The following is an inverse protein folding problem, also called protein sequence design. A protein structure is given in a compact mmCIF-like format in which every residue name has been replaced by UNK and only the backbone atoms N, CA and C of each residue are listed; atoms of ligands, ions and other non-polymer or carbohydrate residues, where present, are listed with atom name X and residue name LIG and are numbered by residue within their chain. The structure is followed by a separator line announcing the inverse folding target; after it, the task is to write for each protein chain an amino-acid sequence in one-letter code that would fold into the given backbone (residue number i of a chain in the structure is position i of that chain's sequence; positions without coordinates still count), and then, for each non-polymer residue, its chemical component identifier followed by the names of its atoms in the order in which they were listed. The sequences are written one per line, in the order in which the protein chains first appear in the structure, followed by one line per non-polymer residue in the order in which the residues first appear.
data_IF_532580673390
#
_entry.id   IF_532580673390
#
_cell.length_a   1.000
_cell.length_b   1.000
_cell.length_c   1.000
_cell.angle_alpha   90.00
_cell.angle_beta   90.00
_cell.angle_gamma   90.00
#
_symmetry.space_group_name_H-M   'P 1'
#
loop_
_entity.id
_entity.type
_entity.pdbx_description
1 polymer ?
#
# COMPACT_ATOMS: atom_id res chain seq x y z
N UNK A 1 9.15 4.92 7.84
CA UNK A 1 9.83 4.20 6.66
C UNK A 1 9.62 5.17 5.42
N UNK A 2 10.63 5.02 4.61
CA UNK A 2 10.94 5.81 3.40
C UNK A 2 10.37 4.93 2.48
N UNK A 3 9.51 5.39 1.26
CA UNK A 3 8.47 4.36 0.35
C UNK A 3 9.31 5.45 -1.40
N UNK A 4 9.17 4.54 -2.03
CA UNK A 4 9.24 5.52 -3.28
C UNK A 4 7.96 5.42 -4.34
N UNK A 5 7.14 6.70 -4.60
CA UNK A 5 6.11 6.81 -5.20
C UNK A 5 6.44 7.83 -6.68
N UNK A 6 5.82 7.61 -7.80
CA UNK A 6 5.48 8.18 -8.69
C UNK A 6 6.59 9.32 -9.02
N UNK A 7 7.68 9.69 -8.40
CA UNK A 7 8.69 10.86 -8.87
C UNK A 7 8.87 11.15 -7.60
N UNK A 8 8.24 10.78 -6.49
CA UNK A 8 8.44 11.33 -5.06
C UNK A 8 8.87 10.61 -3.85
N UNK A 9 9.25 10.81 -3.27
CA UNK A 9 9.30 9.92 -1.51
C UNK A 9 8.20 10.11 -0.98
N UNK A 10 7.86 9.17 0.16
CA UNK A 10 6.97 9.29 0.71
C UNK A 10 8.04 8.66 1.87
N UNK A 11 7.75 9.56 2.99
CA UNK A 11 8.19 8.97 4.63
C UNK A 11 7.00 8.52 5.62
N UNK A 12 7.42 7.79 5.76
CA UNK A 12 5.53 7.51 6.76
C UNK A 12 5.80 6.96 7.93
N UNK A 13 5.47 7.29 9.04
CA UNK A 13 6.01 7.02 10.20
C UNK A 13 4.46 6.14 11.08
N UNK A 14 4.39 5.45 10.89
CA UNK A 14 3.37 4.27 12.15
C UNK A 14 2.59 5.32 13.34
N UNK A 15 1.76 5.74 13.83
CA UNK A 15 1.06 6.02 15.27
C UNK A 15 0.11 5.27 15.86
N UNK A 16 -0.36 4.13 14.52
CA UNK A 16 -1.91 3.37 15.39
C UNK A 16 -1.62 2.11 15.17
N UNK A 17 -2.10 1.61 15.81
CA UNK A 17 -2.31 -0.19 15.42
C UNK A 17 -3.20 -0.76 15.88
N UNK A 18 -4.26 -0.58 15.02
CA UNK A 18 -5.34 -1.39 14.85
C UNK A 18 -5.20 -3.07 15.16
N UNK A 19 -6.35 -3.51 15.67
CA UNK A 19 -6.71 -4.61 16.71
C UNK A 19 -6.77 -5.56 15.19
N UNK A 20 -6.05 -6.94 15.19
CA UNK A 20 -6.44 -7.85 14.40
C UNK A 20 -7.87 -8.77 14.28
N UNK A 21 -8.12 -9.42 13.03
CA UNK A 21 -9.05 -10.05 13.08
C UNK A 21 -8.48 -11.81 13.10
N UNK A 22 -8.71 -12.57 14.71
CA UNK A 22 -8.00 -13.89 14.40
C UNK A 22 -9.05 -15.02 13.92
N UNK A 23 -9.83 -14.82 13.38
CA UNK A 23 -10.86 -15.84 13.09
C UNK A 23 -11.60 -16.78 14.30
N UNK A 24 -11.64 -17.84 13.54
CA UNK A 24 -12.29 -18.84 14.94
C UNK A 24 -11.36 -19.29 16.33
N UNK A 25 -11.63 -19.79 17.35
CA UNK A 25 -10.64 -20.19 18.87
C UNK A 25 -10.01 -20.93 17.78
N UNK A 26 -8.53 -21.15 17.73
CA UNK A 26 -7.39 -21.90 17.90
C UNK A 26 -6.81 -21.48 16.20
N UNK A 27 -7.60 -20.95 15.22
CA UNK A 27 -6.86 -20.96 13.79
C UNK A 27 -5.63 -19.95 14.14
N UNK A 28 -5.51 -18.57 14.30
CA UNK A 28 -4.22 -17.98 14.53
C UNK A 28 -3.18 -18.45 15.79
N UNK A 29 -2.01 -19.14 15.95
CA UNK A 29 -1.18 -19.49 16.77
C UNK A 29 -0.76 -18.46 17.28
N UNK A 30 -0.57 -18.24 18.97
CA UNK A 30 -0.27 -17.50 20.04
C UNK A 30 -1.33 -16.14 19.43
N UNK A 31 -2.14 -15.91 19.85
CA UNK A 31 -3.45 -15.46 19.30
C UNK A 31 -3.18 -14.30 20.55
N UNK A 32 -3.86 -15.04 21.52
CA UNK A 32 -3.20 -13.78 23.10
C UNK A 32 -2.19 -12.94 23.11
N UNK A 33 -0.86 -13.28 22.39
CA UNK A 33 0.06 -12.23 22.14
C UNK A 33 -0.35 -11.50 21.20
N UNK A 34 -1.30 -11.67 20.74
CA UNK A 34 -1.56 -10.48 19.42
C UNK A 34 -2.66 -9.73 19.61
N UNK A 35 -3.47 -9.91 21.24
CA UNK A 35 -4.12 -9.29 21.62
C UNK A 35 -4.46 -7.95 21.94
N UNK A 36 -4.64 -6.81 21.19
CA UNK A 36 -4.17 -5.13 21.62
C UNK A 36 -5.31 -4.65 22.19
N UNK A 37 -5.27 -3.93 23.15
CA UNK A 37 -6.41 -2.82 23.84
C UNK A 37 -6.52 -1.82 23.24
N UNK A 38 -7.63 -1.92 22.98
CA UNK A 38 -8.56 -0.61 22.35
C UNK A 38 -8.91 0.54 23.24
N UNK A 39 -8.23 1.38 23.33
CA UNK A 39 -8.89 2.93 23.80
C UNK A 39 -10.04 3.11 23.10
N UNK A 40 -11.38 2.79 23.62
CA UNK A 40 -12.30 4.26 23.07
C UNK A 40 -12.62 5.29 22.61
N UNK A 41 -11.75 5.99 23.48
CA UNK A 41 -11.73 7.65 22.90
C UNK A 41 -10.38 8.30 22.59
N UNK A 42 -9.32 7.22 22.19
CA UNK A 42 -7.91 7.34 21.37
C UNK A 42 -6.86 7.57 22.58
N UNK A 43 -5.64 7.59 22.75
CA UNK A 43 -4.85 8.06 23.60
C UNK A 43 -4.62 9.69 23.70
N UNK A 44 -4.41 10.48 25.01
CA UNK A 44 -4.00 11.50 24.93
C UNK A 44 -2.94 11.78 24.61
N UNK A 45 -1.67 10.88 24.23
CA UNK A 45 -0.76 11.58 23.98
C UNK A 45 -0.50 11.80 22.25
N UNK A 46 0.63 12.96 22.50
CA UNK A 46 0.47 13.92 21.50
C UNK A 46 2.08 14.05 21.39
N UNK A 47 2.43 13.97 19.62
CA UNK A 47 3.97 13.72 19.06
C UNK A 47 3.96 15.16 18.28
N UNK A 48 4.75 15.85 18.35
CA UNK A 48 5.40 16.59 17.89
C UNK A 48 6.68 16.35 16.63
N UNK A 49 6.92 16.65 15.69
CA UNK A 49 7.80 16.02 14.20
C UNK A 49 8.68 17.38 13.93
N UNK A 50 9.76 16.93 13.73
CA UNK A 50 10.69 17.57 13.00
C UNK A 50 11.79 16.60 12.02
N UNK A 51 11.16 16.72 10.62
CA UNK A 51 12.22 16.11 9.76
C UNK A 51 12.77 17.04 8.91
N UNK A 52 14.46 16.91 8.20
CA UNK A 52 14.92 17.36 8.00
C UNK A 52 15.09 16.56 6.67
N UNK A 53 14.82 17.30 5.28
CA UNK A 53 15.23 16.38 4.05
C UNK A 53 16.26 17.29 3.50
N UNK A 54 17.40 16.31 3.10
CA UNK A 54 18.28 16.92 2.69
C UNK A 54 18.47 16.97 0.60
N UNK A 55 17.18 16.30 0.35
CA UNK A 55 17.50 15.94 -1.46
C UNK A 55 17.07 17.21 -1.87
N UNK A 56 17.35 17.47 -3.28
CA UNK A 56 17.23 18.45 -4.30
C UNK A 56 15.76 18.07 -4.51
N UNK A 57 14.67 19.01 -3.95
CA UNK A 57 13.20 18.62 -4.01
C UNK A 57 12.64 19.78 -5.55
N UNK A 58 12.25 19.09 -6.39
CA UNK A 58 11.86 19.45 -7.44
C UNK A 58 10.31 19.91 -7.74
N UNK A 59 9.51 20.29 -6.50
CA UNK A 59 8.32 20.70 -6.20
C UNK A 59 7.69 20.63 -4.73
N UNK A 60 6.33 21.25 -4.83
CA UNK A 60 5.97 20.72 -3.33
C UNK A 60 6.08 19.64 -2.88
N UNK A 61 6.28 20.17 -1.44
CA UNK A 61 6.56 19.22 -0.40
C UNK A 61 5.45 19.35 0.77
N UNK A 62 4.45 18.39 1.10
CA UNK A 62 3.03 18.07 1.25
C UNK A 62 3.10 16.94 2.47
N UNK A 63 2.36 16.75 3.32
CA UNK A 63 1.21 15.86 4.31
C UNK A 63 0.20 15.70 3.74
N UNK A 64 -0.58 14.72 3.20
CA UNK A 64 -2.27 14.10 3.00
C UNK A 64 -2.56 13.69 4.20
N UNK A 65 -1.99 14.11 5.70
CA UNK A 65 -2.55 13.07 6.48
C UNK A 65 -2.25 13.90 7.94
N UNK A 66 -1.75 15.47 7.82
CA UNK A 66 -1.46 16.29 8.88
C UNK A 66 -0.99 17.56 7.79
N UNK A 67 -1.14 19.00 8.90
CA UNK A 67 -1.04 20.13 8.26
C UNK A 67 0.62 20.29 8.81
N UNK A 68 1.77 20.35 7.91
CA UNK A 68 3.08 20.68 7.85
C UNK A 68 3.14 21.99 7.38
N UNK A 69 4.30 22.58 8.21
CA UNK A 69 5.08 24.13 8.39
C UNK A 69 6.30 23.34 7.35
N UNK A 70 6.78 24.34 6.72
CA UNK A 70 8.00 24.00 5.66
C UNK A 70 8.63 25.22 5.99
N UNK A 71 9.96 25.04 5.98
CA UNK A 71 10.97 26.18 6.07
C UNK A 71 12.45 25.84 4.74
N UNK A 72 12.57 26.60 4.04
CA UNK A 72 13.75 26.14 2.99
C UNK A 72 14.87 26.91 3.57
N UNK A 73 16.23 25.72 3.81
CA UNK A 73 17.72 27.19 4.09
C UNK A 73 18.12 26.31 3.16
N UNK A 74 19.57 25.56 3.71
CA UNK A 74 20.14 24.29 2.99
C UNK A 74 19.93 23.14 2.82
N UNK A 75 18.82 23.34 3.89
CA UNK A 75 17.94 22.24 4.24
C UNK A 75 16.32 22.00 4.44
N UNK A 76 15.76 21.29 3.58
CA UNK A 76 14.21 21.58 3.74
C UNK A 76 14.17 21.33 5.17
N UNK A 77 13.29 22.03 6.05
CA UNK A 77 12.55 21.77 7.71
C UNK A 77 11.72 21.43 7.50
N UNK A 78 10.87 20.44 7.64
CA UNK A 78 9.18 20.13 7.69
C UNK A 78 9.07 19.95 9.51
N UNK A 79 7.73 20.40 9.79
CA UNK A 79 7.55 20.81 11.36
C UNK A 79 5.92 20.13 11.12
N UNK A 80 5.23 19.84 12.26
CA UNK A 80 3.97 19.56 12.33
C UNK A 80 3.53 20.95 12.68
N UNK A 81 2.10 21.07 11.88
CA UNK A 81 1.65 22.59 12.38
C UNK A 81 0.74 22.95 13.64
N UNK A 82 1.15 22.21 14.69
CA UNK A 82 0.48 22.36 15.65
C UNK A 82 0.98 22.65 16.86
N UNK A 83 1.19 23.51 17.78
CA UNK A 83 1.81 23.99 19.08
C UNK A 83 1.96 22.71 20.44
N UNK A 84 0.97 22.25 20.20
CA UNK A 84 0.26 21.26 21.15
C UNK A 84 1.15 19.85 21.00
N UNK A 85 1.51 19.39 19.61
CA UNK A 85 1.76 18.19 18.97
C UNK A 85 0.58 17.98 18.27
N UNK A 86 0.40 16.74 17.79
CA UNK A 86 -0.92 16.00 16.72
C UNK A 86 -1.11 15.05 17.55
N UNK A 87 -2.21 14.36 17.38
CA UNK A 87 -2.62 13.50 18.07
C UNK A 87 -2.16 11.94 17.30
N UNK A 88 -2.24 10.81 18.14
CA UNK A 88 -1.86 9.69 17.52
C UNK A 88 -2.58 9.20 17.64
N UNK A 89 -3.91 9.62 16.11
CA UNK A 89 -4.91 8.76 15.40
C UNK A 89 -5.00 8.54 14.19
N UNK A 90 -3.80 8.56 13.79
CA UNK A 90 -3.62 8.34 12.21
C UNK A 90 -2.52 8.55 11.82
N UNK A 91 -1.19 7.86 11.09
CA UNK A 91 0.26 7.92 10.28
C UNK A 91 0.51 9.28 9.82
N UNK A 92 1.88 9.57 10.31
CA UNK A 92 2.11 11.09 9.66
C UNK A 92 3.09 10.49 8.81
N UNK A 93 2.16 11.07 7.30
CA UNK A 93 2.77 10.76 6.32
C UNK A 93 3.72 12.10 5.53
N UNK A 94 5.10 12.52 4.75
CA UNK A 94 4.99 13.29 4.18
C UNK A 94 5.92 13.04 3.06
N UNK A 95 5.46 13.63 1.99
CA UNK A 95 5.84 13.84 0.68
C UNK A 95 6.76 14.14 0.42
N UNK A 96 7.81 14.08 -0.98
CA UNK A 96 8.49 15.37 -1.58
C UNK A 96 8.99 15.12 -3.26
N UNK A 97 8.68 15.62 -4.09
CA UNK A 97 8.86 15.30 -5.69
C UNK A 97 10.50 15.29 -5.42
N UNK A 98 11.45 14.59 -6.14
CA UNK A 98 12.55 14.48 -6.49
C UNK A 98 12.80 13.60 -7.91
N UNK A 99 12.12 13.47 -8.74
CA UNK A 99 11.91 12.81 -10.15
C UNK A 99 12.26 14.38 -10.64
N UNK A 100 13.14 14.10 -11.86
CA UNK A 100 12.93 15.23 -13.03
C UNK A 100 12.93 14.39 -14.35
N UNK A 101 12.59 15.45 -15.51
CA UNK A 101 12.53 14.66 -17.32
C UNK A 101 13.35 13.95 -17.43
N UNK A 102 14.65 13.97 -16.74
CA UNK A 102 16.49 12.88 -17.18
C UNK A 102 16.01 11.95 -15.86
N UNK A 103 17.17 11.32 -16.26
CA UNK A 103 17.66 10.80 -15.23
C UNK A 103 18.20 11.51 -14.11
N UNK A 104 17.86 11.26 -12.80
CA UNK A 104 18.80 11.76 -11.92
C UNK A 104 19.62 10.49 -11.29
N UNK A 105 20.60 11.45 -11.23
CA UNK A 105 21.70 10.26 -10.25
C UNK A 105 22.12 11.36 -8.91
N UNK A 106 21.78 10.97 -7.83
CA UNK A 106 22.86 11.65 -6.51
C UNK A 106 23.47 10.79 -6.19
N UNK A 107 24.70 10.65 -5.34
CA UNK A 107 25.59 9.84 -4.21
C UNK A 107 26.03 11.13 -3.21
N UNK A 108 25.17 10.35 -1.84
CA UNK A 108 25.74 10.98 -1.09
C UNK A 108 26.90 9.89 -0.05
N UNK A 109 27.62 10.65 0.54
CA UNK A 109 28.75 9.66 1.49
C UNK A 109 28.81 10.38 2.61
N UNK A 110 28.62 9.56 3.57
CA UNK A 110 28.68 9.96 5.48
C UNK A 110 30.10 8.57 5.59
N UNK A 111 30.72 9.30 6.38
CA UNK A 111 31.37 8.76 7.48
C UNK A 111 31.10 8.11 8.79
N UNK A 112 31.14 7.26 9.07
CA UNK A 112 30.50 6.76 10.59
C UNK A 112 31.32 7.14 11.40
N UNK A 113 30.66 8.33 12.56
CA UNK A 113 30.98 9.36 13.57
C UNK A 113 29.84 8.87 14.60
N UNK A 114 30.32 8.19 15.79
CA UNK A 114 29.73 7.69 16.86
C UNK A 114 30.57 7.24 17.75
N UNK A 115 30.01 7.27 19.08
CA UNK A 115 31.44 6.86 20.26
C UNK A 115 30.95 5.36 20.08
N UNK A 116 32.21 4.49 20.34
CA UNK A 116 32.18 3.34 20.61
C UNK A 116 31.96 2.82 18.87
N UNK A 117 32.08 3.73 17.55
CA UNK A 117 32.42 3.01 16.72
C UNK A 117 34.08 3.01 15.91
N UNK A 118 34.81 1.71 16.14
CA UNK A 118 36.07 1.82 15.69
C UNK A 118 36.72 1.61 14.28
N UNK A 119 35.26 1.28 13.52
CA UNK A 119 35.39 1.43 11.92
C UNK A 119 35.35 2.49 11.50
N UNK A 120 36.23 3.22 10.80
CA UNK A 120 36.52 4.28 10.05
C UNK A 120 35.79 4.14 8.52
N UNK A 121 34.39 3.41 8.54
CA UNK A 121 33.67 2.98 6.92
C UNK A 121 33.22 4.32 6.59
N UNK A 122 33.89 4.14 5.22
CA UNK A 122 32.72 5.51 4.37
C UNK A 122 31.82 4.57 3.74
N UNK A 123 30.33 4.96 4.41
CA UNK A 123 29.15 4.64 3.28
C UNK A 123 28.55 5.77 2.46
N UNK A 124 28.50 5.41 1.30
CA UNK A 124 27.80 5.91 0.03
C UNK A 124 26.19 5.44 -0.13
N UNK A 125 25.69 6.29 -0.35
CA UNK A 125 23.97 6.06 -0.68
C UNK A 125 23.99 6.71 -2.31
N UNK A 126 23.88 5.68 -3.34
CA UNK A 126 23.85 6.00 -4.74
C UNK A 126 22.01 5.89 -5.01
N UNK A 127 21.84 7.35 -5.34
CA UNK A 127 20.60 7.16 -6.02
C UNK A 127 20.02 7.33 -7.34
N UNK A 128 19.25 6.71 -8.10
CA UNK A 128 19.27 6.69 -9.28
C UNK A 128 17.69 6.55 -9.57
N UNK A 129 16.96 7.68 -10.51
CA UNK A 129 15.42 8.39 -10.20
C UNK A 129 15.50 7.78 -11.90
N UNK A 130 14.85 6.91 -12.09
CA UNK A 130 14.27 6.86 -13.41
C UNK A 130 13.77 7.98 -14.35
N UNK A 131 13.58 8.41 -15.50
CA UNK A 131 12.84 9.42 -16.40
C UNK A 131 11.62 8.71 -16.44
N UNK A 132 10.51 9.56 -16.37
CA UNK A 132 9.20 8.86 -17.13
C UNK A 132 9.16 9.04 -18.53
N UNK A 133 9.49 8.08 -18.53
CA UNK A 133 9.46 7.55 -20.18
C UNK A 133 8.04 6.97 -21.00
N UNK A 134 7.20 7.30 -21.19
CA UNK A 134 6.41 6.36 -22.63
C UNK A 134 6.87 5.45 -22.79
N UNK A 135 7.08 4.19 -22.37
CA UNK A 135 7.31 3.05 -23.07
C UNK A 135 6.09 2.49 -24.43
N UNK A 136 6.19 1.42 -25.21
CA UNK A 136 4.87 0.53 -26.20
C UNK A 136 4.30 0.05 -24.70
N UNK A 137 2.98 0.18 -24.42
CA UNK A 137 2.04 -0.28 -23.58
C UNK A 137 1.84 -1.96 -23.71
N UNK A 138 2.55 -2.81 -23.11
CA UNK A 138 2.76 -4.07 -22.96
C UNK A 138 1.04 -4.46 -22.58
N UNK A 139 0.47 -5.41 -22.99
CA UNK A 139 -0.93 -5.78 -22.32
C UNK A 139 -0.52 -6.76 -21.12
N UNK A 140 -1.50 -5.88 -20.26
CA UNK A 140 -1.55 -6.86 -18.71
C UNK A 140 -2.65 -7.51 -18.67
N UNK A 141 -2.29 -8.26 -17.52
CA UNK A 141 -3.46 -9.38 -16.86
C UNK A 141 -3.63 -8.95 -15.44
N UNK A 142 -4.66 -7.84 -15.07
CA UNK A 142 -4.96 -7.65 -14.20
C UNK A 142 -5.81 -8.25 -13.12
N UNK A 143 -5.73 -8.64 -11.98
CA UNK A 143 -6.65 -9.47 -11.22
C UNK A 143 -6.58 -8.36 -9.94
N UNK A 144 -7.78 -7.80 -9.52
CA UNK A 144 -7.77 -6.83 -8.33
C UNK A 144 -8.76 -8.00 -7.26
N UNK A 145 -7.84 -7.87 -6.10
CA UNK A 145 -8.20 -8.74 -5.03
C UNK A 145 -8.68 -7.66 -4.14
N UNK A 146 -9.94 -7.70 -3.58
CA UNK A 146 -10.83 -6.47 -2.91
C UNK A 146 -11.46 -7.38 -1.94
N UNK A 147 -10.83 -6.62 -0.43
CA UNK A 147 -11.24 -6.95 1.02
C UNK A 147 -12.30 -6.50 1.10
N UNK A 148 -13.99 -7.25 1.66
CA UNK A 148 -15.25 -6.61 1.98
C UNK A 148 -15.18 -7.06 2.87
N UNK A 149 -14.79 -7.26 4.15
CA UNK A 149 -14.88 -7.87 5.56
C UNK A 149 -15.47 -6.44 5.99
N UNK A 150 -15.71 -7.28 7.37
CA UNK A 150 -16.53 -5.93 8.17
C UNK A 150 -15.61 -4.92 8.48
N UNK A 151 -14.49 -4.63 8.95
CA UNK A 151 -13.55 -3.84 8.82
C UNK A 151 -13.31 -2.87 8.06
N UNK A 152 -13.31 -3.15 6.67
CA UNK A 152 -13.70 -2.05 5.38
C UNK A 152 -14.82 -0.92 5.16
N UNK A 153 -16.12 -1.36 6.30
CA UNK A 153 -16.90 -0.78 6.39
C UNK A 153 -16.50 0.73 6.40
N UNK A 154 -17.69 1.65 5.61
CA UNK A 154 -17.28 3.23 5.83
C UNK A 154 -16.78 3.84 4.75
N UNK A 155 -16.19 4.75 5.00
CA UNK A 155 -14.64 5.21 4.68
C UNK A 155 -13.52 4.39 3.82
N UNK A 156 -13.17 3.28 4.41
CA UNK A 156 -12.03 2.02 3.96
C UNK A 156 -12.61 1.55 2.42
N UNK A 157 -13.50 0.69 2.22
CA UNK A 157 -14.66 0.28 1.50
C UNK A 157 -14.85 1.35 0.09
N UNK A 158 -15.23 2.83 0.97
CA UNK A 158 -15.55 3.69 -0.33
C UNK A 158 -14.28 4.42 -1.24
N UNK A 159 -12.92 4.06 -0.49
CA UNK A 159 -11.71 4.37 -0.56
C UNK A 159 -11.27 3.08 -1.55
N UNK A 160 -11.34 1.90 -1.18
CA UNK A 160 -11.03 0.81 -1.74
C UNK A 160 -11.68 0.47 -3.72
N UNK A 161 -12.89 1.03 -3.27
CA UNK A 161 -14.10 1.44 -4.59
C UNK A 161 -13.76 2.15 -5.47
N UNK A 162 -12.93 3.39 -5.17
CA UNK A 162 -12.74 4.34 -5.79
C UNK A 162 -11.43 3.82 -6.84
N UNK A 163 -10.43 2.78 -6.53
CA UNK A 163 -8.96 2.79 -6.48
C UNK A 163 -9.22 1.84 -7.41
N UNK A 164 -10.28 0.66 -7.19
CA UNK A 164 -10.57 -0.44 -8.07
C UNK A 164 -11.17 0.43 -9.61
N UNK A 165 -11.94 1.63 -9.29
CA UNK A 165 -12.35 2.14 -10.60
C UNK A 165 -11.54 2.67 -11.39
N UNK A 166 -10.67 3.36 -10.70
CA UNK A 166 -9.49 3.79 -11.19
C UNK A 166 -8.81 2.69 -12.05
N UNK A 167 -8.21 1.75 -11.34
CA UNK A 167 -7.43 0.98 -11.96
C UNK A 167 -8.43 0.32 -13.13
N UNK A 168 -9.46 -0.07 -13.14
CA UNK A 168 -10.13 -0.35 -14.08
C UNK A 168 -10.33 0.59 -15.43
N UNK A 169 -9.83 1.47 -15.10
CA UNK A 169 -10.20 2.90 -16.12
C UNK A 169 -9.00 2.87 -17.29
N UNK A 170 -7.64 2.53 -16.15
CA UNK A 170 -6.27 2.72 -16.89
C UNK A 170 -6.10 1.75 -17.62
N UNK A 171 -6.95 0.76 -17.62
CA UNK A 171 -7.25 -0.94 -19.11
C UNK A 171 -7.06 -0.41 -20.18
N UNK A 172 -6.85 -0.56 -21.21
CA UNK A 172 -6.82 -1.03 -22.80
C UNK A 172 -7.14 -2.19 -23.10
N UNK A 173 -7.90 -2.53 -24.30
CA UNK A 173 -8.76 -3.14 -24.76
C UNK A 173 -7.73 -4.71 -24.93
N UNK A 174 -6.60 -4.59 -24.92
CA UNK A 174 -5.23 -5.44 -24.81
C UNK A 174 -5.15 -6.20 -23.59
N UNK A 175 -5.67 -5.33 -22.76
CA UNK A 175 -5.87 -5.92 -21.16
C UNK A 175 -6.72 -6.80 -20.63
N UNK A 176 -6.50 -7.71 -19.88
CA UNK A 176 -7.37 -8.67 -19.43
C UNK A 176 -7.58 -7.90 -17.85
N UNK A 177 -8.61 -8.02 -17.00
CA UNK A 177 -9.14 -7.65 -15.53
C UNK A 177 -9.75 -8.76 -15.41
N UNK A 178 -9.84 -9.28 -14.21
CA UNK A 178 -10.64 -10.16 -13.06
C UNK A 178 -11.00 -9.38 -11.38
N UNK A 179 -12.05 -9.48 -11.52
CA UNK A 179 -11.95 -8.93 -10.24
C UNK A 179 -12.67 -9.94 -9.02
N UNK A 180 -11.67 -9.77 -7.83
CA UNK A 180 -12.28 -11.25 -6.93
C UNK A 180 -12.50 -10.05 -5.51
N UNK A 181 -13.99 -10.52 -4.91
CA UNK A 181 -13.93 -9.81 -3.48
C UNK A 181 -14.01 -10.86 -2.37
N UNK A 182 -13.12 -11.07 -1.32
CA UNK A 182 -13.14 -11.28 -0.46
C UNK A 182 -14.02 -11.02 0.97
N UNK A 183 -14.53 -11.59 1.65
CA UNK A 183 -14.94 -11.65 3.48
C UNK A 183 -15.11 -13.46 4.21
N UNK A 184 -16.42 -13.62 4.08
CA UNK A 184 -16.24 -14.93 4.80
C UNK A 184 -16.12 -16.47 3.59
N UNK A 185 -16.33 -16.04 2.76
CA UNK A 185 -15.53 -16.56 1.78
C UNK A 185 -15.38 -15.74 0.26
N UNK A 186 -14.63 -16.03 -0.50
CA UNK A 186 -14.07 -15.62 -2.05
C UNK A 186 -15.31 -15.27 -3.44
N UNK A 187 -15.65 -14.69 -3.87
CA UNK A 187 -16.50 -14.31 -4.98
C UNK A 187 -15.73 -13.48 -5.87
N UNK A 188 -15.85 -14.18 -7.41
CA UNK A 188 -15.59 -13.72 -8.43
C UNK A 188 -16.48 -13.18 -9.06
N UNK A 189 -15.98 -12.00 -9.91
CA UNK A 189 -16.87 -11.01 -11.01
C UNK A 189 -17.54 -12.25 -12.31
N UNK A 190 -16.34 -12.93 -12.95
CA UNK A 190 -16.77 -13.34 -13.59
C UNK A 190 -15.68 -15.27 -13.66
N UNK A 191 -16.45 -15.46 -13.85
CA UNK A 191 -15.90 -17.47 -13.76
C UNK A 191 -14.25 -17.50 -14.69
N UNK A 192 -13.98 -16.82 -15.36
CA UNK A 192 -12.59 -15.79 -15.61
C UNK A 192 -11.74 -14.54 -16.43
N UNK A 193 -11.03 -14.24 -16.28
CA UNK A 193 -10.45 -13.04 -16.92
C UNK A 193 -11.44 -13.04 -17.98
N UNK A 194 -11.54 -11.51 -18.48
CA UNK A 194 -11.54 -11.06 -19.89
C UNK A 194 -11.43 -9.92 -20.42
N UNK A 195 -11.16 -9.70 -21.45
CA UNK A 195 -11.06 -8.49 -22.50
C UNK A 195 -11.25 -7.01 -21.65
N UNK A 196 -10.63 -6.11 -21.40
CA UNK A 196 -11.19 -4.98 -20.36
C UNK A 196 -11.72 -4.23 -21.74
N UNK A 197 -12.65 -4.67 -22.16
CA UNK A 197 -13.24 -3.77 -23.32
C UNK A 197 -14.37 -2.74 -22.74
N UNK A 198 -14.59 -1.71 -22.79
CA UNK A 198 -15.39 -0.96 -22.41
C UNK A 198 -17.04 -1.21 -22.09
N UNK A 199 -17.47 -1.71 -22.41
CA UNK A 199 -18.68 -3.01 -21.90
C UNK A 199 -18.29 -3.14 -20.82
N UNK A 200 -16.62 -4.38 -20.87
CA UNK A 200 -16.49 -5.17 -19.47
C UNK A 200 -16.43 -4.10 -18.50
N UNK A 201 -15.29 -3.12 -18.87
CA UNK A 201 -15.18 -2.29 -17.59
C UNK A 201 -16.31 -1.45 -17.34
N UNK A 202 -17.25 -0.99 -17.72
CA UNK A 202 -18.75 -0.74 -17.33
C UNK A 202 -19.10 -1.73 -16.64
N UNK A 203 -19.25 -3.30 -16.99
CA UNK A 203 -20.03 -3.85 -16.12
C UNK A 203 -19.00 -4.53 -14.78
N UNK A 204 -17.84 -4.40 -14.67
CA UNK A 204 -16.97 -4.66 -13.66
C UNK A 204 -16.84 -3.51 -12.44
N UNK A 205 -17.15 -2.07 -13.19
CA UNK A 205 -17.52 -1.21 -11.96
C UNK A 205 -18.83 -0.75 -11.77
N UNK A 206 -19.76 -1.37 -12.07
CA UNK A 206 -21.18 -1.10 -11.74
C UNK A 206 -20.92 -2.76 -10.91
N UNK A 207 -20.87 -3.67 -10.70
CA UNK A 207 -20.21 -5.05 -9.82
C UNK A 207 -19.43 -4.49 -8.33
N UNK A 208 -18.75 -3.98 -8.51
CA UNK A 208 -17.96 -3.09 -7.88
C UNK A 208 -18.76 -2.28 -6.77
N UNK A 209 -19.89 -1.24 -7.23
CA UNK A 209 -20.46 -0.42 -6.72
C UNK A 209 -21.58 -0.86 -5.86
N UNK A 210 -21.66 -2.50 -6.22
CA UNK A 210 -22.63 -3.46 -5.68
C UNK A 210 -21.95 -3.40 -4.41
N UNK A 211 -20.89 -4.02 -4.14
CA UNK A 211 -20.59 -4.79 -2.94
C UNK A 211 -20.41 -4.07 -1.71
N UNK A 212 -20.52 -4.33 -0.13
CA UNK A 212 -20.96 -4.29 1.07
C UNK A 212 -20.06 -4.73 1.60
N UNK A 213 -19.61 -3.88 3.00
CA UNK A 213 -18.74 -4.55 3.58
C UNK A 213 -19.49 -5.89 4.91
N UNK A 214 -19.03 -6.58 4.77
CA UNK A 214 -19.16 -7.48 5.97
C UNK A 214 -18.76 -8.93 6.37
N UNK A 215 -19.13 -9.79 7.05
CA UNK A 215 -18.24 -11.20 7.36
C UNK A 215 -17.09 -10.99 8.07
N UNK A 216 -16.37 -12.21 7.68
CA UNK A 216 -14.34 -12.49 8.51
C UNK A 216 -13.87 -11.94 7.36
N UNK A 217 -12.62 -12.21 7.52
CA UNK A 217 -11.51 -12.27 6.54
C UNK A 217 -10.62 -13.12 6.13
N UNK A 218 -11.22 -14.41 5.45
CA UNK A 218 -10.67 -15.02 5.06
C UNK A 218 -9.79 -15.03 2.98
N UNK A 219 -8.65 -13.99 3.83
CA UNK A 219 -7.60 -13.77 2.28
C UNK A 219 -7.60 -14.84 2.21
N UNK A 220 -6.68 -15.90 2.50
CA UNK A 220 -6.70 -16.94 1.92
C UNK A 220 -6.85 -17.50 0.75
N UNK A 221 -8.34 -17.48 1.12
CA UNK A 221 -9.24 -18.07 -0.29
C UNK A 221 -9.51 -17.29 -1.34
N UNK A 222 -9.25 -16.24 -1.39
CA UNK A 222 -9.04 -15.00 -2.00
C UNK A 222 -7.73 -15.18 -2.97
N UNK A 223 -6.52 -15.25 -1.72
CA UNK A 223 -5.53 -15.61 -2.40
C UNK A 223 -5.02 -16.07 -3.62
N UNK A 224 -5.80 -17.59 -2.95
CA UNK A 224 -6.00 -18.85 -4.25
C UNK A 224 -6.69 -18.47 -5.45
N UNK A 225 -7.93 -18.16 -5.26
CA UNK A 225 -8.60 -17.98 -6.28
C UNK A 225 -8.12 -16.75 -7.27
N UNK A 226 -7.46 -16.25 -6.80
CA UNK A 226 -6.70 -14.71 -7.46
C UNK A 226 -5.69 -15.04 -8.38
N UNK A 227 -4.67 -16.21 -7.60
CA UNK A 227 -3.49 -17.17 -8.15
C UNK A 227 -3.48 -17.86 -9.58
N UNK A 228 -5.12 -18.59 -9.12
CA UNK A 228 -5.40 -19.62 -10.35
C UNK A 228 -6.31 -19.48 -11.62
N UNK A 229 -5.82 -17.88 -11.58
CA UNK A 229 -6.32 -16.98 -12.81
C UNK A 229 -5.39 -16.34 -13.79
N UNK A 230 -4.20 -16.66 -13.57
CA UNK A 230 -3.30 -15.76 -14.03
C UNK A 230 -2.87 -16.65 -15.05
N UNK A 231 -2.70 -16.23 -16.68
CA UNK A 231 -2.17 -16.81 -17.55
C UNK A 231 -0.43 -16.56 -17.83
N UNK A 232 0.20 -17.59 -18.86
CA UNK A 232 1.52 -17.69 -19.33
C UNK A 232 2.05 -16.71 -19.76
N UNK A 233 1.87 -15.54 -20.42
CA UNK A 233 1.74 -14.75 -21.85
C UNK A 233 1.65 -12.94 -21.38
N UNK A 234 1.47 -12.77 -20.55
CA UNK A 234 1.37 -11.25 -20.32
C UNK A 234 2.17 -10.89 -19.15
N UNK A 235 1.35 -9.53 -18.82
CA UNK A 235 2.29 -8.83 -17.70
C UNK A 235 1.31 -9.48 -16.53
N UNK A 236 1.36 -9.99 -15.60
CA UNK A 236 0.39 -10.40 -14.72
C UNK A 236 0.34 -10.02 -13.91
N UNK A 237 -0.73 -9.18 -13.03
CA UNK A 237 -0.35 -8.40 -12.26
C UNK A 237 -1.92 -9.10 -10.67
N UNK A 238 -1.65 -9.07 -9.71
CA UNK A 238 -2.49 -9.03 -8.85
C UNK A 238 -2.09 -7.99 -7.87
N UNK A 239 -3.41 -7.10 -7.49
CA UNK A 239 -3.12 -5.86 -6.70
C UNK A 239 -4.10 -6.75 -5.47
N UNK A 240 -3.70 -6.74 -3.98
CA UNK A 240 -4.58 -7.09 -3.02
C UNK A 240 -5.02 -5.62 -2.78
N UNK A 241 -6.13 -5.44 -2.14
CA UNK A 241 -6.66 -4.28 -1.33
C UNK A 241 -7.64 -4.55 -0.19
N UNK A 242 -6.71 -3.72 1.51
CA UNK A 242 -6.96 -4.56 2.08
C UNK A 242 -7.11 -3.90 3.02
N UNK A 243 -7.46 -3.44 4.40
CA UNK A 243 -6.95 -3.11 5.67
C UNK A 243 -5.68 -4.04 6.26
N UNK A 244 -6.24 -5.16 5.85
CA UNK A 244 -4.78 -6.18 6.25
C UNK A 244 -5.04 -6.92 7.99
N UNK A 245 -5.92 -6.27 8.76
CA UNK A 245 -6.17 -6.88 9.98
C UNK A 245 -6.52 -8.74 10.50
N UNK A 246 -5.74 -9.23 9.47
CA UNK A 246 -5.44 -10.70 9.69
C UNK A 246 -4.18 -11.26 10.77
N UNK A 247 -4.78 -12.31 11.42
CA UNK A 247 -3.27 -12.87 11.91
C UNK A 247 -3.02 -14.07 11.10
N UNK A 248 -2.70 -14.40 10.17
CA UNK A 248 -2.25 -15.25 8.99
C UNK A 248 -1.33 -15.17 8.04
N UNK A 249 -0.27 -14.35 8.58
CA UNK A 249 0.93 -13.39 7.49
C UNK A 249 1.51 -14.93 7.13
N UNK A 250 1.57 -15.71 8.07
CA UNK A 250 2.56 -16.75 7.19
C UNK A 250 1.97 -17.90 6.33
N UNK A 251 0.63 -18.07 6.46
CA UNK A 251 0.39 -18.92 5.79
C UNK A 251 -0.07 -18.55 4.26
N UNK A 252 -0.21 -16.66 4.33
CA UNK A 252 -0.66 -16.14 3.03
C UNK A 252 0.87 -15.79 2.29
N UNK A 253 1.49 -16.04 2.84
CA UNK A 253 3.21 -15.71 2.21
C UNK A 253 3.68 -16.82 1.96
N UNK A 254 3.46 -17.65 2.58
CA UNK A 254 3.54 -19.43 1.65
C UNK A 254 2.61 -19.79 0.92
N UNK A 255 1.64 -19.37 0.28
CA UNK A 255 0.46 -19.77 -0.27
C UNK A 255 1.04 -19.09 -1.87
N UNK A 256 1.71 -17.49 -1.58
CA UNK A 256 2.20 -17.01 -2.89
C UNK A 256 3.59 -17.54 -2.62
N UNK A 257 4.32 -17.51 -2.07
CA UNK A 257 5.42 -18.04 -2.54
C UNK A 257 5.64 -19.49 -3.16
N UNK A 258 4.82 -20.31 -2.51
CA UNK A 258 4.24 -21.87 -3.72
C UNK A 258 3.66 -21.73 -4.44
N UNK A 259 2.99 -20.88 -5.12
CA UNK A 259 1.67 -20.80 -6.07
C UNK A 259 1.74 -19.77 -6.71
N UNK A 260 2.11 -18.57 -6.46
CA UNK A 260 2.66 -17.41 -8.43
C UNK A 260 3.54 -17.95 -8.95
N UNK A 261 2.96 -17.85 -10.45
CA UNK A 261 3.58 -18.45 -11.33
C UNK A 261 4.73 -17.22 -11.77
N UNK A 262 6.01 -17.61 -12.34
CA UNK A 262 7.20 -16.80 -12.45
C UNK A 262 6.34 -16.01 -13.53
N UNK A 263 7.09 -14.32 -13.70
CA UNK A 263 6.63 -12.96 -14.01
C UNK A 263 5.52 -12.46 -13.77
N UNK A 264 4.77 -13.06 -12.54
CA UNK A 264 3.50 -12.28 -12.36
C UNK A 264 4.20 -11.67 -10.72
N UNK A 265 3.31 -10.50 -10.67
CA UNK A 265 3.33 -9.62 -9.28
C UNK A 265 2.45 -9.84 -8.66
N UNK A 266 2.41 -9.52 -7.15
CA UNK A 266 1.34 -9.44 -6.47
C UNK A 266 1.68 -8.04 -5.62
N UNK A 267 0.68 -7.06 -5.73
CA UNK A 267 0.81 -5.38 -4.92
C UNK A 267 -0.30 -5.81 -3.99
N UNK A 268 0.25 -4.71 -2.79
CA UNK A 268 -0.75 -4.59 -1.91
C UNK A 268 -0.97 -3.64 -1.67
N UNK A 269 -2.37 -2.99 -1.49
CA UNK A 269 -2.41 -1.37 -1.31
C UNK A 269 -3.56 -1.49 0.05
N UNK A 270 -2.91 -0.86 1.26
CA UNK A 270 -3.39 -0.98 2.32
C UNK A 270 -4.52 0.52 2.51
N UNK A 271 -5.43 -0.21 3.23
CA UNK A 271 -6.37 1.25 3.00
C UNK A 271 -6.78 1.40 4.76
N UNK A 272 -7.06 2.51 5.53
CA UNK A 272 -7.31 3.29 6.62
C UNK A 272 -6.04 3.86 7.16
N UNK A 273 -6.51 3.71 8.69
CA UNK A 273 -5.53 4.32 9.56
C UNK A 273 -4.49 3.57 10.27
N UNK A 274 -5.36 2.16 10.90
CA UNK A 274 -4.24 1.38 10.86
C UNK A 274 -4.21 -0.09 9.98
N UNK A 275 -3.47 0.47 8.84
CA UNK A 275 -3.45 -0.77 7.98
C UNK A 275 -2.09 -1.71 9.15
N UNK A 276 -2.21 -3.10 8.59
CA UNK A 276 -1.93 -3.88 9.09
C UNK A 276 -0.18 -4.20 8.07
N UNK A 277 0.78 -3.72 8.37
CA UNK A 277 1.56 -3.30 7.31
C UNK A 277 3.21 -4.76 7.63
N UNK A 278 3.00 -5.44 8.57
CA UNK A 278 3.37 -6.85 9.16
C UNK A 278 3.24 -7.93 8.47
N UNK A 279 1.80 -7.89 7.73
CA UNK A 279 1.22 -8.50 6.48
C UNK A 279 1.35 -8.11 5.05
N UNK A 280 1.07 -6.75 4.99
CA UNK A 280 1.09 -6.46 3.67
C UNK A 280 2.45 -6.04 2.52
N UNK A 281 3.08 -5.93 3.57
CA UNK A 281 4.62 -5.96 3.64
C UNK A 281 5.61 -6.61 2.80
N UNK A 282 5.49 -8.03 3.73
CA UNK A 282 5.60 -9.19 3.40
C UNK A 282 5.13 -9.87 2.19
N UNK A 283 4.10 -10.09 2.05
CA UNK A 283 3.07 -10.17 0.80
C UNK A 283 3.37 -9.70 -0.73
N UNK A 284 3.54 -8.41 -0.61
CA UNK A 284 4.19 -7.54 -1.88
C UNK A 284 5.92 -8.11 -2.01
N UNK A 285 6.70 -8.14 -0.81
CA UNK A 285 7.70 -8.22 -1.30
C UNK A 285 7.84 -9.98 -1.62
N UNK A 286 7.13 -10.94 -1.51
CA UNK A 286 7.06 -12.30 -1.68
C UNK A 286 6.25 -12.19 -2.60
N UNK A 287 5.34 -11.48 -3.51
CA UNK A 287 4.78 -11.86 -4.59
C UNK A 287 5.47 -10.53 -5.63
N UNK A 288 6.71 -10.47 -5.28
CA UNK A 288 8.00 -9.32 -5.83
C UNK A 288 7.58 -8.14 -6.96
N UNK A 289 5.92 -7.66 -5.71
CA UNK A 289 5.33 -6.17 -6.25
C UNK A 289 5.75 -5.25 -5.29
N UNK A 290 4.81 -4.07 -4.99
CA UNK A 290 5.11 -3.10 -4.09
C UNK A 290 4.18 -2.74 -3.30
N UNK A 291 4.10 -2.38 -1.78
CA UNK A 291 3.81 -1.65 -1.01
C UNK A 291 2.64 -0.30 -1.10
N UNK A 292 1.53 0.22 -1.29
CA UNK A 292 1.15 0.92 -1.04
C UNK A 292 0.56 1.04 -0.10
N UNK A 293 0.25 2.63 0.99
CA UNK A 293 -0.75 2.58 1.71
C UNK A 293 -1.75 3.85 1.79
N UNK A 294 -3.11 3.68 1.64
CA UNK A 294 -3.78 5.16 1.45
C UNK A 294 -4.58 5.48 2.88
N UNK A 295 -4.08 6.36 2.76
CA UNK A 295 -4.68 7.06 4.40
C UNK A 295 -6.55 7.25 3.95
N UNK A 296 -7.20 7.48 4.89
CA UNK A 296 -8.73 7.78 4.77
C UNK A 296 -8.99 9.32 4.08
N UNK A 297 -7.93 10.22 4.54
CA UNK A 297 -7.91 11.54 3.70
C UNK A 297 -7.49 11.52 2.23
N UNK A 298 -6.92 10.74 2.04
CA UNK A 298 -6.24 10.72 0.75
C UNK A 298 -7.22 9.99 -0.45
N UNK A 299 -6.78 11.07 -1.69
CA UNK A 299 -7.49 11.36 -3.18
C UNK A 299 -7.07 9.32 -3.49
N UNK A 300 -7.98 8.70 -3.58
CA UNK A 300 -7.43 7.04 -4.12
C UNK A 300 -7.03 7.62 -5.79
N UNK A 301 -7.10 8.11 -6.28
CA UNK A 301 -7.41 8.71 -7.59
C UNK A 301 -5.65 9.07 -7.79
N UNK A 302 -5.48 9.79 -6.84
CA UNK A 302 -4.11 10.25 -7.28
C UNK A 302 -2.99 9.21 -6.09
N UNK A 303 -3.58 7.91 -5.93
CA UNK A 303 -2.31 6.95 -5.64
C UNK A 303 -2.05 5.79 -6.82
#
# INVERSE_FOLDING_TARGET
MLAWDGGQWAWRFPTVVAPRYQGAPGTVPDSDRQHVDVAAHGTPARMGLNLWIGDAVTGPVGSPTHRVRMVQDDVLHVTLNDDGGVALDRDIVVRWPVAALAVGTSLDVARGAGEGVTSQNTYGLLTLVPPQVAGPAVPRDLVVLLDTSGSMGGAPLAQAKALTRALIDSLGPADQLQIIEFSTAARSWKASPVSATPAHRQSAAAWVDQLRAGGGTEMLTGIVAALATLRGEAQRQVILVTDGLIGSERTITAAIHGQLPRGSRVHTVGIGSGVNRSLLRPVARVGGGQELIIGLDESADEA
#
